data_IF_627153023736
#
_entry.id   IF_627153023736
#
_cell.length_a   1.000
_cell.length_b   1.000
_cell.length_c   1.000
_cell.angle_alpha   90.00
_cell.angle_beta   90.00
_cell.angle_gamma   90.00
#
_symmetry.space_group_name_H-M   'P 1'
#
loop_
_entity.id
_entity.type
_entity.pdbx_description
1 polymer ?
#
# COMPACT_ATOMS: atom_id res chain seq x y z
N UNK A 1 -43.64 13.24 29.25
CA UNK A 1 -42.98 12.06 29.91
C UNK A 1 -42.72 11.35 28.35
N UNK A 2 -43.88 10.77 27.57
CA UNK A 2 -43.85 10.45 26.39
C UNK A 2 -43.12 11.72 24.81
N UNK A 3 -43.27 12.99 24.99
CA UNK A 3 -42.83 13.61 23.91
C UNK A 3 -41.26 14.03 24.21
N UNK A 4 -41.03 13.98 25.90
CA UNK A 4 -39.59 14.25 25.84
C UNK A 4 -38.61 12.81 25.60
N UNK A 5 -39.44 12.03 25.73
CA UNK A 5 -38.62 10.22 25.41
C UNK A 5 -38.74 10.57 23.70
N UNK A 6 -39.33 11.14 22.78
CA UNK A 6 -39.54 10.96 21.44
C UNK A 6 -38.51 11.94 21.04
N UNK A 7 -38.23 12.98 21.16
CA UNK A 7 -37.34 14.33 21.31
C UNK A 7 -35.80 13.79 21.29
N UNK A 8 -35.78 12.80 22.01
CA UNK A 8 -34.02 12.25 23.00
C UNK A 8 -33.79 11.23 21.59
N UNK A 9 -35.17 10.43 21.22
CA UNK A 9 -35.01 9.11 20.58
C UNK A 9 -34.39 10.15 19.01
N UNK A 10 -35.04 10.90 18.64
CA UNK A 10 -35.07 11.69 17.37
C UNK A 10 -33.69 12.60 17.29
N UNK A 11 -33.02 12.72 18.03
CA UNK A 11 -31.62 13.49 18.74
C UNK A 11 -31.05 12.62 18.37
N UNK A 12 -31.15 11.47 18.84
CA UNK A 12 -29.99 10.40 18.66
C UNK A 12 -29.90 9.61 17.45
N UNK A 13 -31.00 9.66 16.65
CA UNK A 13 -31.17 9.32 14.92
C UNK A 13 -30.33 10.50 14.25
N UNK A 14 -30.40 11.88 14.69
CA UNK A 14 -29.48 12.44 13.80
C UNK A 14 -27.72 12.35 13.87
N UNK A 15 -27.49 11.57 15.31
CA UNK A 15 -25.94 11.21 15.64
C UNK A 15 -25.64 10.10 14.48
N UNK A 16 -26.31 9.00 14.07
CA UNK A 16 -26.13 8.10 12.93
C UNK A 16 -25.16 8.62 12.17
N UNK A 17 -24.59 9.71 11.26
CA UNK A 17 -24.12 10.50 10.20
C UNK A 17 -22.91 9.53 9.92
N UNK A 18 -23.00 9.59 8.75
CA UNK A 18 -21.50 8.90 8.16
C UNK A 18 -20.57 7.88 8.42
N UNK A 19 -20.89 6.52 8.67
CA UNK A 19 -19.70 5.68 8.45
C UNK A 19 -19.18 6.01 7.23
N UNK A 20 -17.72 6.44 7.14
CA UNK A 20 -17.15 6.83 6.34
C UNK A 20 -16.64 5.66 5.54
N UNK A 21 -17.02 5.85 4.07
CA UNK A 21 -16.96 4.93 3.10
C UNK A 21 -15.16 4.62 3.07
N UNK A 22 -14.57 3.83 3.80
CA UNK A 22 -13.59 3.52 3.66
C UNK A 22 -13.11 3.01 2.32
N UNK A 23 -12.17 3.90 1.49
CA UNK A 23 -11.99 3.73 0.21
C UNK A 23 -12.02 2.43 -0.27
N UNK A 24 -12.16 2.24 -1.25
CA UNK A 24 -12.58 1.01 -2.22
C UNK A 24 -10.54 0.51 -2.33
N UNK A 25 -10.34 -0.47 -1.66
CA UNK A 25 -9.47 -1.19 -1.24
C UNK A 25 -8.66 -1.91 -2.86
N UNK A 26 -9.97 -2.25 -3.47
CA UNK A 26 -9.12 -2.73 -4.82
C UNK A 26 -8.95 -1.51 -5.74
N UNK A 27 -9.87 -0.50 -5.82
CA UNK A 27 -9.70 0.51 -6.75
C UNK A 27 -8.18 1.56 -6.28
N UNK A 28 -7.45 1.33 -4.96
CA UNK A 28 -6.58 1.83 -4.40
C UNK A 28 -5.41 0.99 -5.61
N UNK A 29 -5.36 -0.77 -5.04
CA UNK A 29 -4.53 -1.33 -5.96
C UNK A 29 -4.73 -1.08 -7.95
N UNK A 30 -5.56 -0.89 -8.03
CA UNK A 30 -5.67 -0.62 -8.95
C UNK A 30 -5.34 0.66 -9.96
N UNK A 31 -5.52 1.85 -9.17
CA UNK A 31 -4.56 3.28 -9.28
C UNK A 31 -3.30 2.99 -9.17
N UNK A 32 -2.86 2.68 -7.99
CA UNK A 32 -2.01 2.60 -7.96
C UNK A 32 -0.33 1.92 -9.18
N UNK A 33 -0.77 0.18 -9.28
CA UNK A 33 -0.86 -0.61 -10.04
C UNK A 33 -0.89 0.15 -11.46
N UNK A 34 -2.00 0.94 -11.85
CA UNK A 34 -1.86 1.61 -13.12
C UNK A 34 -0.85 2.21 -13.26
N UNK A 35 -0.51 3.34 -12.20
CA UNK A 35 0.13 4.66 -12.21
C UNK A 35 1.57 4.07 -12.74
N UNK A 36 2.32 3.41 -11.41
CA UNK A 36 3.40 2.71 -11.68
C UNK A 36 3.81 2.15 -13.17
N UNK A 37 2.97 1.43 -13.56
CA UNK A 37 2.95 0.85 -15.32
C UNK A 37 2.98 1.72 -16.24
N UNK A 38 2.18 2.64 -16.04
CA UNK A 38 2.13 3.96 -17.39
C UNK A 38 3.43 4.74 -16.79
N UNK A 39 3.97 4.47 -15.54
CA UNK A 39 5.63 5.75 -15.62
C UNK A 39 6.78 5.12 -16.04
N UNK A 40 6.53 3.90 -15.92
CA UNK A 40 7.71 2.26 -16.47
C UNK A 40 7.33 2.70 -18.41
N UNK A 41 6.42 2.82 -18.53
CA UNK A 41 6.50 2.48 -20.13
C UNK A 41 6.35 3.58 -20.61
N UNK A 42 6.11 5.08 -19.79
CA UNK A 42 7.25 6.17 -20.36
C UNK A 42 8.14 6.87 -19.73
N UNK A 43 8.89 5.93 -19.09
CA UNK A 43 10.56 6.32 -18.88
C UNK A 43 11.14 5.74 -19.34
N UNK A 44 11.17 4.63 -20.24
CA UNK A 44 11.27 2.82 -20.42
C UNK A 44 12.77 3.25 -21.34
N UNK A 45 13.42 4.44 -21.89
CA UNK A 45 14.47 4.79 -22.71
C UNK A 45 15.42 5.21 -21.16
N UNK A 46 15.28 6.20 -20.28
CA UNK A 46 15.66 6.59 -19.19
C UNK A 46 16.52 4.88 -18.55
N UNK A 47 15.24 4.39 -18.14
CA UNK A 47 15.60 3.17 -16.95
C UNK A 47 16.41 1.97 -18.05
N UNK A 48 15.98 2.09 -19.16
CA UNK A 48 17.32 1.17 -19.69
C UNK A 48 18.66 1.60 -19.94
N UNK A 49 19.22 3.15 -19.71
CA UNK A 49 20.23 3.71 -19.48
C UNK A 49 20.69 3.71 -18.01
N UNK A 50 19.41 3.73 -17.13
CA UNK A 50 19.82 3.47 -15.97
C UNK A 50 18.66 2.43 -15.77
N UNK A 51 18.77 1.40 -15.20
CA UNK A 51 17.91 0.39 -14.57
C UNK A 51 17.56 0.89 -12.84
N UNK A 52 18.34 1.40 -12.42
CA UNK A 52 18.17 1.81 -10.90
C UNK A 52 17.84 2.61 -10.98
N UNK A 53 17.11 3.50 -11.63
CA UNK A 53 16.04 4.61 -11.62
C UNK A 53 14.35 3.92 -11.36
N UNK A 54 14.42 2.83 -11.36
CA UNK A 54 12.89 1.78 -11.35
C UNK A 54 13.05 2.25 -9.99
N UNK A 55 13.89 2.73 -9.35
CA UNK A 55 13.81 2.34 -7.72
C UNK A 55 13.15 3.65 -7.01
N UNK A 56 13.72 4.54 -7.73
CA UNK A 56 12.81 5.97 -7.86
C UNK A 56 11.62 5.73 -7.91
N UNK A 57 11.24 5.36 -9.07
CA UNK A 57 9.57 5.51 -9.43
C UNK A 57 8.96 4.51 -8.63
N UNK A 58 9.40 3.17 -8.28
CA UNK A 58 8.88 2.42 -7.25
C UNK A 58 8.58 2.86 -6.08
N UNK A 59 9.89 4.44 -5.16
CA UNK A 59 9.60 4.23 -3.92
C UNK A 59 8.47 5.52 -3.93
N UNK A 60 8.14 6.00 -4.35
CA UNK A 60 7.57 7.78 -4.44
C UNK A 60 5.94 7.11 -4.46
N UNK A 61 5.33 5.95 -5.48
CA UNK A 61 4.18 5.71 -5.60
C UNK A 61 3.76 4.41 -4.76
N UNK A 62 4.51 3.27 -4.69
CA UNK A 62 4.02 2.07 -4.37
C UNK A 62 4.40 2.42 -3.01
N UNK A 63 5.48 2.57 -2.27
CA UNK A 63 6.03 2.56 -0.88
C UNK A 63 5.15 2.92 0.32
N UNK A 64 4.00 4.45 -0.15
CA UNK A 64 3.18 5.15 0.61
C UNK A 64 2.28 4.12 0.99
N UNK A 65 2.14 3.22 0.38
CA UNK A 65 0.78 2.34 0.62
C UNK A 65 1.12 0.71 1.68
N UNK A 66 2.67 1.25 1.64
CA UNK A 66 2.99 -0.23 2.46
C UNK A 66 3.33 -0.27 3.60
N UNK A 67 2.81 -0.80 5.14
CA UNK A 67 3.87 -0.84 6.45
C UNK A 67 4.79 -1.93 6.45
N UNK A 68 5.78 -1.56 6.11
CA UNK A 68 7.40 -1.77 6.48
C UNK A 68 7.10 -3.01 7.59
N UNK A 69 6.50 -2.06 8.45
CA UNK A 69 6.95 -2.10 9.84
C UNK A 69 6.12 -3.30 10.32
N UNK A 70 5.02 -3.38 9.82
CA UNK A 70 4.28 -4.95 9.94
C UNK A 70 4.99 -6.01 8.92
N UNK A 71 5.29 -5.74 7.93
CA UNK A 71 5.65 -6.72 6.93
C UNK A 71 6.91 -7.29 7.41
N UNK A 72 7.95 -6.96 7.85
CA UNK A 72 8.89 -6.75 8.70
C UNK A 72 8.96 -7.41 9.71
N UNK A 73 7.72 -7.62 10.87
CA UNK A 73 7.37 -8.28 11.98
C UNK A 73 7.18 -9.51 11.76
N UNK A 74 6.16 -9.39 10.60
CA UNK A 74 5.41 -10.76 10.13
C UNK A 74 6.47 -12.16 9.15
N UNK A 75 8.12 -11.20 8.77
CA UNK A 75 8.63 -12.08 8.17
C UNK A 75 9.73 -12.50 9.30
N UNK A 76 9.90 -11.64 10.50
CA UNK A 76 10.81 -12.00 11.74
C UNK A 76 9.74 -12.78 12.46
N UNK A 77 8.95 -13.21 12.35
CA UNK A 77 7.98 -13.57 13.39
C UNK A 77 8.41 -13.61 15.08
N UNK A 78 8.75 -14.61 15.63
CA UNK A 78 9.36 -14.83 17.37
C UNK A 78 10.61 -13.80 17.39
N UNK A 79 11.11 -13.45 16.29
CA UNK A 79 12.46 -13.00 16.19
C UNK A 79 12.64 -11.92 16.53
N UNK A 80 11.41 -10.71 16.00
CA UNK A 80 10.76 -9.48 16.10
C UNK A 80 10.62 -8.98 17.69
N UNK A 81 10.14 -9.53 18.63
CA UNK A 81 10.05 -9.71 20.02
C UNK A 81 11.80 -9.30 20.81
N UNK A 82 12.74 -10.09 20.18
CA UNK A 82 14.14 -10.20 20.71
C UNK A 82 15.20 -9.09 19.88
N UNK A 83 14.48 -8.35 19.12
CA UNK A 83 15.39 -7.74 18.51
C UNK A 83 15.61 -6.01 19.11
N UNK A 84 16.58 -5.49 19.36
CA UNK A 84 17.11 -4.28 20.22
C UNK A 84 15.62 -3.21 18.86
N UNK A 85 15.52 -2.22 19.14
CA UNK A 85 14.82 -1.06 18.41
C UNK A 85 15.86 -0.54 17.62
N UNK A 86 17.10 -0.38 17.80
CA UNK A 86 17.63 -0.03 16.29
C UNK A 86 17.85 -1.68 15.51
N UNK A 87 17.86 -2.30 15.90
CA UNK A 87 18.11 -3.79 15.39
C UNK A 87 16.76 -3.85 13.99
N UNK A 88 15.71 -3.60 14.67
CA UNK A 88 14.50 -3.40 14.23
C UNK A 88 14.19 -2.12 13.39
N UNK A 89 14.72 -1.51 13.23
CA UNK A 89 14.95 0.07 12.29
C UNK A 89 16.15 -0.71 11.23
N UNK A 90 17.30 -0.59 11.25
CA UNK A 90 18.03 -1.26 10.34
C UNK A 90 17.29 -2.47 9.54
N UNK A 91 16.78 -4.08 10.53
CA UNK A 91 16.53 -4.55 9.77
C UNK A 91 15.14 -4.49 8.91
N UNK A 92 14.40 -3.49 8.79
CA UNK A 92 13.24 -3.11 8.19
C UNK A 92 13.45 -1.92 7.37
N UNK A 93 14.75 -1.06 7.21
CA UNK A 93 15.63 -0.76 6.27
C UNK A 93 15.69 -1.53 5.08
N UNK A 94 17.06 -2.95 5.69
CA UNK A 94 17.28 -3.56 4.54
C UNK A 94 16.16 -4.79 3.98
N UNK A 95 15.16 -5.17 4.57
CA UNK A 95 14.15 -5.43 4.12
C UNK A 95 13.40 -4.80 3.23
N UNK A 96 13.33 -3.68 3.19
CA UNK A 96 12.81 -2.64 2.30
C UNK A 96 13.52 -2.86 0.86
N UNK A 97 14.89 -1.94 1.23
CA UNK A 97 15.67 -2.56 -0.04
C UNK A 97 15.58 -3.74 -0.87
N UNK A 98 15.66 -4.45 0.21
CA UNK A 98 15.51 -6.11 -0.87
C UNK A 98 14.73 -6.45 -1.45
N UNK A 99 13.21 -5.81 -0.96
CA UNK A 99 12.20 -5.96 -1.94
C UNK A 99 12.25 -4.99 -2.82
N UNK A 100 12.69 -4.02 -2.67
CA UNK A 100 12.51 -2.95 -4.13
C UNK A 100 13.79 -3.46 -4.91
N UNK A 101 14.79 -3.69 -5.09
CA UNK A 101 15.68 -4.73 -5.74
C UNK A 101 15.02 -5.63 -6.39
N UNK A 102 14.75 -6.88 -5.61
CA UNK A 102 14.53 -7.93 -6.21
C UNK A 102 13.08 -7.29 -6.83
N UNK A 103 12.00 -6.75 -7.02
CA UNK A 103 10.78 -6.67 -7.62
C UNK A 103 10.90 -5.42 -8.61
N UNK A 104 11.95 -4.17 -8.19
CA UNK A 104 11.80 -3.22 -9.08
C UNK A 104 12.55 -3.52 -10.43
N UNK A 105 13.32 -4.53 -10.73
CA UNK A 105 13.50 -5.10 -12.22
C UNK A 105 13.27 -5.59 -12.77
N UNK A 106 12.15 -6.25 -12.11
CA UNK A 106 10.51 -6.72 -12.94
C UNK A 106 9.71 -6.82 -13.77
N UNK A 107 9.60 -5.15 -13.31
CA UNK A 107 8.45 -3.82 -13.82
C UNK A 107 9.96 -3.67 -14.90
N UNK A 108 10.96 -3.61 -14.88
CA UNK A 108 11.77 -3.33 -16.34
C UNK A 108 11.26 -4.18 -17.87
N UNK A 109 10.86 -5.32 -17.43
CA UNK A 109 10.56 -6.19 -18.24
C UNK A 109 8.65 -6.23 -18.44
N UNK A 110 7.85 -4.79 -17.98
CA UNK A 110 6.82 -4.94 -18.51
C UNK A 110 6.83 -4.12 -19.85
N UNK A 111 5.67 -4.55 -20.83
CA UNK A 111 5.32 -4.25 -22.18
C UNK A 111 4.23 -4.51 -22.27
N UNK A 112 3.23 -4.14 -21.62
CA UNK A 112 1.81 -4.06 -21.73
C UNK A 112 0.68 -5.11 -21.33
N UNK A 113 1.64 -5.87 -20.22
CA UNK A 113 0.86 -7.25 -19.96
C UNK A 113 -0.62 -6.87 -19.30
N UNK A 114 -1.57 -7.64 -19.30
CA UNK A 114 -2.89 -7.35 -19.11
C UNK A 114 -2.81 -7.36 -17.58
N UNK A 115 -3.36 -6.95 -16.76
CA UNK A 115 -3.66 -7.05 -15.31
C UNK A 115 -5.30 -7.69 -15.33
N UNK A 116 -5.34 -8.85 -14.72
CA UNK A 116 -7.10 -9.01 -14.49
C UNK A 116 -6.95 -9.14 -12.85
N UNK A 117 -7.99 -8.00 -12.19
CA UNK A 117 -8.58 -8.43 -11.33
C UNK A 117 -9.98 -8.75 -10.97
N UNK A 118 -9.28 -9.80 -9.59
CA UNK A 118 -10.55 -10.42 -9.12
C UNK A 118 -11.35 -10.22 -8.62
N UNK A 119 -12.94 -10.23 -7.98
CA UNK A 119 -13.65 -9.81 -7.53
C UNK A 119 -13.10 -9.80 -5.82
N UNK A 120 -13.29 -8.49 -5.09
CA UNK A 120 -12.61 -8.58 -3.43
C UNK A 120 -14.16 -9.39 -2.75
N UNK A 121 -13.81 -10.14 -2.12
CA UNK A 121 -15.04 -11.02 -1.23
C UNK A 121 -14.85 -10.26 0.19
N UNK A 122 -16.24 -9.64 0.50
CA UNK A 122 -16.56 -8.86 1.65
C UNK A 122 -16.69 -10.18 2.78
#
# INVERSE_FOLDING_TARGET
MVKLFKFLLLSLLMLAQSAWAQGDPLLLVKETANGVLEKVLNNQDRLNEDPSLVYLLVSDEVLTHFNFTQMTRSAMGKYWRRASDEQKMVIEEQFRQMLIRTYGVALLNYSGQEIKYLPVKA
#
